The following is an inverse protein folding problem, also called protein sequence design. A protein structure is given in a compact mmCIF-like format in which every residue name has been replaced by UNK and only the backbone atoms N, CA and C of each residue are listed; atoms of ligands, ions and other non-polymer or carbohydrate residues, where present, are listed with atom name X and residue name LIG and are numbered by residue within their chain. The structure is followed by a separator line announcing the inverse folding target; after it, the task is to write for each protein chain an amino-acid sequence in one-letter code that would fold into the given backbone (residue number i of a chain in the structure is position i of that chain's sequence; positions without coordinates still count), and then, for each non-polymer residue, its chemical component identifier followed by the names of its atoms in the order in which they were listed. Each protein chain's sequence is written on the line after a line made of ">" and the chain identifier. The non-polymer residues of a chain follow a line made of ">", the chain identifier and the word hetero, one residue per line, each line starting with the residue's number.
data_IF_209075704192
#
_entry.id   IF_209075704192
#
_cell.length_a   1.000
_cell.length_b   1.000
_cell.length_c   1.000
_cell.angle_alpha   90.00
_cell.angle_beta   90.00
_cell.angle_gamma   90.00
#
_symmetry.space_group_name_H-M   'P 1'
#
loop_
_entity.id
_entity.type
_entity.pdbx_description
1 polymer ?
#
# COMPACT_ATOMS: atom_id res chain seq x y z
N UNK A 1 0.28 10.38 10.85
CA UNK A 1 0.35 9.41 10.13
C UNK A 1 -1.10 8.85 9.23
N UNK A 2 -1.67 8.13 10.16
CA UNK A 2 -3.32 7.60 8.94
C UNK A 2 -3.65 8.83 7.91
N UNK A 3 -3.73 9.79 9.10
CA UNK A 3 -4.88 10.90 8.87
C UNK A 3 -4.58 12.12 8.06
N UNK A 4 -2.92 12.48 8.04
CA UNK A 4 -2.00 13.09 7.03
C UNK A 4 -2.28 12.65 5.30
N UNK A 5 -2.47 11.15 4.97
CA UNK A 5 -1.93 10.45 4.06
C UNK A 5 -3.64 10.21 3.56
N UNK A 6 -4.91 10.22 4.38
CA UNK A 6 -5.96 10.65 3.81
C UNK A 6 -6.25 11.45 3.34
N UNK A 7 -6.19 12.54 4.18
CA UNK A 7 -6.50 14.27 3.86
C UNK A 7 -5.17 14.33 2.69
N UNK A 8 -4.59 14.27 2.53
CA UNK A 8 -3.76 14.49 1.33
C UNK A 8 -4.43 13.96 0.27
N UNK A 9 -4.85 12.39 0.20
CA UNK A 9 -5.68 11.50 -0.80
C UNK A 9 -7.11 12.55 -0.96
N UNK A 10 -7.70 12.47 -0.16
CA UNK A 10 -9.10 13.04 -0.73
C UNK A 10 -8.77 14.79 -0.81
N UNK A 11 -7.66 15.31 -0.66
CA UNK A 11 -7.71 17.09 -1.21
C UNK A 11 -7.56 16.44 -2.79
N UNK A 12 -7.02 15.03 -3.22
CA UNK A 12 -6.79 14.66 -4.66
C UNK A 12 -7.40 14.19 -5.12
N UNK A 13 -8.64 13.93 -4.44
CA UNK A 13 -9.91 12.40 -4.77
C UNK A 13 -10.19 12.63 -6.52
N UNK A 14 -10.60 13.82 -6.90
CA UNK A 14 -10.69 14.68 -8.14
C UNK A 14 -9.41 13.52 -9.56
N UNK A 15 -8.49 13.55 -9.07
CA UNK A 15 -7.97 13.11 -9.90
C UNK A 15 -7.80 11.41 -9.78
N UNK A 16 -7.86 10.44 -8.86
CA UNK A 16 -7.96 9.21 -8.44
C UNK A 16 -9.11 8.73 -8.66
N UNK A 17 -10.80 9.26 -8.43
CA UNK A 17 -11.89 8.94 -8.97
C UNK A 17 -11.91 8.50 -10.40
N UNK A 18 -11.34 8.84 -11.35
CA UNK A 18 -11.06 7.98 -12.85
C UNK A 18 -10.90 6.82 -12.43
N UNK A 19 -9.84 6.57 -11.38
CA UNK A 19 -9.50 4.89 -11.70
C UNK A 19 -10.54 4.33 -10.31
N UNK A 20 -11.96 4.88 -10.05
CA UNK A 20 -12.00 4.60 -8.67
C UNK A 20 -13.00 2.87 -9.00
N UNK A 21 -13.90 3.07 -10.26
CA UNK A 21 -14.76 2.13 -10.40
C UNK A 21 -13.89 0.74 -10.76
N UNK A 22 -11.99 0.78 -11.73
CA UNK A 22 -11.26 -0.57 -12.14
C UNK A 22 -10.90 -0.66 -10.63
N UNK A 23 -10.15 0.34 -10.03
CA UNK A 23 -10.22 -0.43 -8.25
C UNK A 23 -11.36 -1.14 -7.43
N UNK A 24 -12.57 -0.71 -8.02
CA UNK A 24 -13.48 -1.98 -7.30
C UNK A 24 -13.56 -2.90 -7.99
N UNK A 25 -13.96 -3.16 -9.33
CA UNK A 25 -14.52 -3.83 -10.52
C UNK A 25 -13.26 -5.53 -10.27
N UNK A 26 -11.57 -4.72 -9.88
CA UNK A 26 -10.82 -5.22 -9.97
C UNK A 26 -10.36 -6.23 -11.41
N UNK A 27 -10.67 -4.47 -12.76
CA UNK A 27 -10.27 -4.88 -14.02
C UNK A 27 -9.49 -4.30 -15.04
N UNK A 28 -8.54 -5.53 -15.38
CA UNK A 28 -7.12 -5.12 -15.71
C UNK A 28 -7.50 -4.31 -17.28
N UNK A 29 -8.41 -4.25 -17.49
CA UNK A 29 -8.94 -3.77 -18.88
C UNK A 29 -8.08 -2.15 -19.03
N UNK A 30 -8.07 -1.54 -18.49
CA UNK A 30 -7.56 0.12 -18.48
C UNK A 30 -6.00 0.55 -17.96
N UNK A 31 -4.97 -0.52 -17.92
CA UNK A 31 -3.60 -0.17 -17.24
C UNK A 31 -2.94 0.46 -18.41
N UNK A 32 -3.13 0.53 -19.77
CA UNK A 32 -2.71 0.88 -20.83
C UNK A 32 -3.61 2.37 -21.42
N UNK A 33 -4.59 3.01 -20.83
CA UNK A 33 -5.47 3.78 -21.27
C UNK A 33 -4.88 5.25 -20.65
N UNK A 34 -5.60 6.57 -21.08
CA UNK A 34 -5.11 7.52 -20.81
C UNK A 34 -6.32 8.40 -20.09
N UNK A 35 -6.02 9.27 -19.27
CA UNK A 35 -6.97 9.54 -18.45
C UNK A 35 -7.29 11.26 -18.72
N UNK A 36 -8.88 11.53 -18.59
CA UNK A 36 -8.94 12.88 -19.30
C UNK A 36 -8.25 13.80 -17.85
N UNK A 37 -7.91 14.09 -16.95
CA UNK A 37 -7.38 14.81 -16.23
C UNK A 37 -6.14 14.40 -15.38
N UNK A 38 -5.17 14.95 -15.07
CA UNK A 38 -3.56 15.04 -14.96
C UNK A 38 -3.04 16.03 -14.25
N UNK A 39 -2.87 15.57 -12.71
CA UNK A 39 -2.41 16.65 -12.00
C UNK A 39 -0.91 15.99 -11.19
N UNK A 40 -0.13 15.12 -12.06
CA UNK A 40 1.17 14.60 -11.55
C UNK A 40 2.00 15.40 -10.39
N UNK A 41 1.93 16.51 -10.48
CA UNK A 41 2.79 17.29 -9.19
C UNK A 41 2.16 16.77 -8.41
N UNK A 42 0.74 16.84 -7.92
CA UNK A 42 -0.10 16.54 -6.90
C UNK A 42 -0.26 15.30 -6.02
N UNK A 43 0.29 14.12 -7.44
CA UNK A 43 -0.34 12.82 -6.98
C UNK A 43 0.77 12.00 -6.58
N UNK A 44 2.28 12.61 -7.36
CA UNK A 44 3.56 11.45 -7.38
C UNK A 44 3.79 11.17 -6.30
N UNK A 45 3.88 12.00 -5.13
CA UNK A 45 4.18 11.09 -3.52
C UNK A 45 3.05 10.42 -2.68
N UNK A 46 1.94 10.61 -2.96
CA UNK A 46 0.99 9.33 -1.97
C UNK A 46 0.79 8.17 -2.08
N UNK A 47 1.42 7.52 -3.35
CA UNK A 47 1.84 6.25 -3.14
C UNK A 47 2.52 5.98 -1.71
N UNK A 48 3.85 6.24 -1.75
CA UNK A 48 5.24 6.42 -1.30
C UNK A 48 4.83 6.97 0.37
N UNK A 49 4.08 7.40 0.58
CA UNK A 49 3.46 7.85 1.71
C UNK A 49 2.49 7.14 2.44
N UNK A 50 1.75 6.39 1.63
CA UNK A 50 0.89 5.30 1.81
C UNK A 50 1.27 4.21 2.27
N UNK A 51 2.61 3.77 1.05
CA UNK A 51 3.06 2.44 1.17
C UNK A 51 4.13 2.65 3.03
N UNK A 52 4.41 3.68 3.17
CA UNK A 52 5.68 3.73 4.37
C UNK A 52 4.49 3.49 5.80
N UNK A 53 3.16 4.41 6.06
CA UNK A 53 1.90 3.94 7.00
C UNK A 53 1.82 2.71 6.79
N UNK A 54 1.83 2.46 5.62
CA UNK A 54 1.07 0.69 5.69
C UNK A 54 1.96 -0.28 5.91
N UNK A 55 3.39 0.03 5.71
CA UNK A 55 3.88 -0.85 6.36
C UNK A 55 4.63 -0.86 7.87
N UNK A 56 4.62 0.39 8.26
CA UNK A 56 4.29 0.57 9.67
C UNK A 56 3.54 -0.01 10.88
N UNK A 57 2.04 0.05 10.17
CA UNK A 57 1.29 -0.76 10.64
C UNK A 57 0.91 -2.07 10.13
N UNK A 58 1.52 -2.82 9.44
CA UNK A 58 0.91 -3.95 9.18
C UNK A 58 1.19 -5.36 10.09
N UNK A 59 1.64 -5.43 11.28
CA UNK A 59 2.24 -6.16 12.02
C UNK A 59 0.50 -7.21 12.55
N UNK A 60 -0.50 -6.33 13.10
CA UNK A 60 -1.69 -7.17 13.21
C UNK A 60 -2.64 -8.38 12.51
N UNK A 61 -2.03 -8.00 10.77
CA UNK A 61 -2.63 -8.58 10.17
C UNK A 61 -1.80 -9.35 9.09
N UNK A 62 -0.56 -9.05 9.62
CA UNK A 62 0.48 -10.14 9.38
C UNK A 62 0.32 -11.68 10.12
N UNK A 63 -0.33 -11.10 11.78
CA UNK A 63 -0.43 -12.41 12.46
C UNK A 63 -1.63 -12.59 12.45
N UNK A 64 -2.34 -11.96 11.86
CA UNK A 64 -4.25 -12.50 11.86
C UNK A 64 -3.93 -13.63 10.66
N UNK A 65 -3.19 -13.44 9.43
CA UNK A 65 -2.71 -14.13 8.18
C UNK A 65 -2.23 -15.51 8.47
N UNK A 66 -1.68 -15.42 9.75
CA UNK A 66 -0.74 -16.30 10.10
C UNK A 66 -1.77 -17.43 10.57
N UNK A 67 -2.81 -16.90 11.48
CA UNK A 67 -3.98 -17.69 12.26
C UNK A 67 -4.54 -18.19 10.66
N UNK A 68 -5.01 -17.45 10.00
CA UNK A 68 -5.86 -17.59 8.87
C UNK A 68 -5.19 -18.62 8.44
N UNK A 69 -4.45 -18.69 8.16
CA UNK A 69 -4.17 -19.96 7.11
C UNK A 69 -3.43 -21.20 8.08
N UNK A 70 -3.57 -21.37 9.22
CA UNK A 70 -3.52 -22.44 10.34
C UNK A 70 -1.04 -22.53 10.31
N UNK A 71 -1.24 -21.92 10.16
CA UNK A 71 0.73 -21.82 10.11
C UNK A 71 1.12 -21.37 11.55
N UNK A 72 2.01 -22.54 11.57
CA UNK A 72 3.41 -22.45 12.86
C UNK A 72 3.30 -21.09 13.37
N UNK A 73 3.52 -20.65 14.50
CA UNK A 73 3.73 -19.08 15.05
C UNK A 73 5.07 -18.57 14.83
N UNK A 74 5.97 -19.28 14.66
CA UNK A 74 7.44 -18.86 13.81
C UNK A 74 7.38 -18.95 12.61
N UNK A 75 6.74 -19.01 11.81
CA UNK A 75 6.48 -19.22 10.42
C UNK A 75 5.56 -18.09 9.55
N UNK A 76 5.85 -17.62 9.23
CA UNK A 76 5.09 -16.99 7.34
C UNK A 76 4.76 -17.62 6.62
N UNK A 77 4.10 -17.16 5.79
CA UNK A 77 3.99 -17.33 4.22
C UNK A 77 5.30 -18.40 3.82
N UNK A 78 6.01 -16.66 3.29
CA UNK A 78 7.42 -17.27 2.35
C UNK A 78 8.72 -18.00 3.31
N UNK A 79 9.13 -19.33 3.30
CA UNK A 79 9.76 -20.03 4.00
C UNK A 79 11.24 -19.92 4.66
N UNK A 80 11.09 -18.61 4.05
CA UNK A 80 12.96 -17.63 4.56
C UNK A 80 12.05 -16.93 6.17
N UNK A 81 10.74 -16.69 6.50
CA UNK A 81 10.62 -15.36 6.90
C UNK A 81 9.67 -15.98 8.06
N UNK A 82 10.27 -16.05 9.30
CA UNK A 82 10.75 -16.43 10.72
C UNK A 82 10.34 -15.83 11.61
N UNK A 83 9.28 -15.67 12.58
CA UNK A 83 9.13 -14.66 14.14
C UNK A 83 10.27 -13.67 14.03
N UNK A 84 11.32 -14.15 14.29
CA UNK A 84 12.60 -13.54 14.52
C UNK A 84 12.63 -12.46 13.09
N UNK A 85 13.07 -13.13 12.33
CA UNK A 85 13.16 -12.07 10.85
C UNK A 85 11.98 -11.62 10.65
N UNK A 86 10.80 -11.52 10.77
CA UNK A 86 9.70 -10.49 10.50
C UNK A 86 9.98 -9.37 11.31
N UNK A 87 10.19 -9.29 12.76
CA UNK A 87 10.72 -8.41 13.39
C UNK A 87 11.49 -7.24 13.13
N UNK A 88 12.45 -8.25 12.89
CA UNK A 88 13.70 -7.52 12.05
C UNK A 88 13.97 -6.90 10.70
N UNK A 89 13.19 -7.47 9.61
CA UNK A 89 12.68 -6.85 8.68
C UNK A 89 12.46 -5.37 8.20
N UNK A 90 12.91 -4.92 7.26
CA UNK A 90 12.55 -3.91 6.59
C UNK A 90 10.64 -3.59 5.94
N UNK A 91 10.21 -3.06 5.62
CA UNK A 91 8.88 -2.84 5.50
C UNK A 91 8.45 -3.63 4.50
N UNK A 92 9.38 -3.74 3.54
CA UNK A 92 9.03 -4.60 2.29
C UNK A 92 9.53 -5.78 2.66
N UNK A 93 10.74 -6.49 3.27
CA UNK A 93 10.50 -7.77 3.75
C UNK A 93 9.44 -8.04 4.55
N UNK A 94 8.66 -7.38 4.98
CA UNK A 94 7.38 -7.57 5.95
C UNK A 94 6.38 -7.76 5.27
N UNK A 95 6.12 -7.36 4.22
CA UNK A 95 5.29 -7.61 3.54
C UNK A 95 5.19 -9.12 2.54
N UNK A 96 6.33 -9.79 2.48
CA UNK A 96 6.75 -11.14 2.06
C UNK A 96 5.64 -12.39 2.89
N UNK A 97 5.09 -11.77 3.88
CA UNK A 97 3.95 -12.79 4.56
C UNK A 97 2.86 -12.82 4.32
N UNK A 98 2.49 -12.32 2.91
CA UNK A 98 0.99 -12.07 1.89
C UNK A 98 1.60 -12.80 0.96
N UNK A 99 2.87 -13.08 0.27
CA UNK A 99 3.66 -13.39 -0.94
C UNK A 99 3.10 -14.54 -1.21
N UNK A 100 2.18 -15.15 -2.63
CA UNK A 100 1.41 -15.83 -3.15
C UNK A 100 0.14 -16.32 -2.03
N UNK A 101 -0.39 -15.82 -1.40
CA UNK A 101 -1.32 -15.52 -0.71
C UNK A 101 -2.59 -15.64 -1.30
N UNK A 102 -3.90 -16.34 -0.79
CA UNK A 102 -5.49 -16.16 -1.68
C UNK A 102 -6.09 -15.96 -0.65
N UNK A 103 -5.95 -15.67 0.67
CA UNK A 103 -6.73 -15.15 1.74
C UNK A 103 -7.01 -13.99 1.25
N UNK A 104 -8.11 -13.39 2.11
CA UNK A 104 -8.31 -11.83 2.42
C UNK A 104 -7.35 -11.14 2.55
N UNK A 105 -5.87 -11.68 3.47
CA UNK A 105 -5.31 -10.86 3.81
C UNK A 105 -4.02 -10.30 2.33
N UNK A 106 -4.37 -11.09 1.30
CA UNK A 106 -3.80 -10.51 0.45
C UNK A 106 -4.09 -9.32 0.04
N UNK A 107 -4.57 -8.56 0.06
CA UNK A 107 -5.26 -7.39 -0.40
C UNK A 107 -4.59 -6.33 0.39
N UNK A 108 -3.25 -6.30 1.20
CA UNK A 108 -2.65 -5.88 1.80
C UNK A 108 -0.93 -5.85 1.40
N UNK A 109 -0.63 -7.18 0.57
CA UNK A 109 0.23 -6.90 0.06
C UNK A 109 0.58 -6.76 -1.68
N UNK A 110 -0.89 -7.13 -2.48
CA UNK A 110 -0.72 -6.66 -3.85
C UNK A 110 -0.18 -6.04 -4.30
N UNK A 111 -0.23 -4.58 -3.84
CA UNK A 111 0.08 -3.25 -4.57
C UNK A 111 1.41 -2.96 -3.67
N UNK A 112 1.94 -3.24 -2.67
CA UNK A 112 2.70 -3.19 -2.09
C UNK A 112 4.39 -3.31 -2.64
N UNK A 113 4.65 -1.85 -3.78
CA UNK A 113 5.83 -1.88 -4.46
C UNK A 113 7.01 -1.39 -3.86
N UNK A 114 7.98 -2.00 -3.71
CA UNK A 114 9.26 -0.56 -3.04
C UNK A 114 9.69 -0.05 -3.94
N UNK A 115 9.83 -0.58 -5.54
CA UNK A 115 10.58 -0.17 -6.42
C UNK A 115 9.75 1.29 -6.94
N UNK A 116 8.51 1.83 -6.85
CA UNK A 116 7.50 2.36 -7.08
C UNK A 116 7.47 3.34 -5.65
N UNK A 117 7.27 3.05 -4.57
CA UNK A 117 7.53 3.74 -3.76
C UNK A 117 9.14 4.38 -3.37
N UNK A 118 10.54 3.73 -3.56
CA UNK A 118 12.09 4.43 -4.12
C UNK A 118 11.26 5.42 -5.13
N UNK A 119 10.82 5.07 -6.04
CA UNK A 119 10.67 5.99 -7.30
C UNK A 119 9.65 7.67 -6.72
N UNK A 120 8.88 7.26 -6.18
CA UNK A 120 8.53 8.45 -5.41
C UNK A 120 9.16 9.65 -4.21
N UNK A 121 9.54 8.56 -3.68
CA UNK A 121 10.33 9.36 -1.92
C UNK A 121 11.32 10.29 -2.87
N UNK A 122 12.14 9.15 -3.82
CA UNK A 122 13.72 9.82 -3.89
C UNK A 122 13.00 11.17 -5.62
N UNK A 123 11.77 11.08 -5.60
CA UNK A 123 11.66 12.38 -6.50
C UNK A 123 12.00 11.85 -8.21
N UNK A 124 12.57 10.15 -8.22
CA UNK A 124 13.12 10.27 -9.28
C UNK A 124 12.00 9.81 -10.79
N UNK A 125 10.50 10.09 -9.90
CA UNK A 125 9.38 9.88 -11.28
C UNK A 125 9.30 11.30 -12.42
N UNK A 126 9.29 10.79 -13.53
CA UNK A 126 8.90 11.77 -14.63
C UNK A 126 7.74 11.29 -15.08
N UNK A 127 7.27 11.97 -15.57
CA UNK A 127 6.08 11.94 -16.61
C UNK A 127 6.24 13.15 -17.96
N UNK A 128 5.43 12.09 -18.84
CA UNK A 128 5.79 12.89 -20.16
C UNK A 128 3.99 12.97 -20.28
N UNK A 129 3.64 14.24 -20.24
CA UNK A 129 2.26 14.93 -20.92
C UNK A 129 1.66 13.96 -21.96
N UNK A 130 2.62 14.22 -23.37
CA UNK A 130 1.92 13.67 -24.48
C UNK A 130 1.75 11.94 -24.54
N UNK A 131 2.38 11.21 -23.69
CA UNK A 131 1.63 9.64 -23.78
C UNK A 131 1.33 9.23 -22.52
N UNK A 132 1.33 10.08 -21.69
CA UNK A 132 1.09 10.08 -20.26
C UNK A 132 1.68 9.00 -19.40
N UNK A 133 3.00 8.66 -19.53
CA UNK A 133 4.01 7.64 -19.14
C UNK A 133 4.55 8.36 -18.10
N UNK A 134 4.73 7.48 -16.91
CA UNK A 134 5.03 7.40 -15.57
C UNK A 134 6.61 7.15 -16.13
N UNK A 135 7.93 7.55 -16.03
CA UNK A 135 9.23 6.58 -15.71
C UNK A 135 10.17 6.66 -14.92
N UNK A 136 10.78 5.72 -14.21
CA UNK A 136 11.20 5.20 -13.16
C UNK A 136 12.64 4.76 -13.16
N UNK A 137 13.45 5.46 -12.70
CA UNK A 137 14.76 3.80 -12.07
C UNK A 137 14.08 2.59 -11.54
N UNK A 138 14.57 1.11 -12.10
CA UNK A 138 14.40 -0.10 -11.95
C UNK A 138 15.05 0.12 -10.38
N UNK A 139 16.03 0.29 -9.68
CA UNK A 139 16.27 0.58 -8.20
C UNK A 139 17.15 1.54 -8.41
N UNK A 140 17.12 2.18 -7.19
CA UNK A 140 18.13 3.39 -6.81
C UNK A 140 18.25 4.57 -7.95
N UNK A 141 19.50 4.75 -7.98
CA UNK A 141 19.87 6.02 -9.23
C UNK A 141 19.99 5.00 -10.48
N UNK A 142 19.94 4.03 -10.85
CA UNK A 142 20.26 3.29 -11.77
C UNK A 142 19.91 3.84 -13.14
N UNK A 143 20.47 3.79 -14.38
CA UNK A 143 20.25 4.32 -15.39
C UNK A 143 19.16 3.07 -16.42
N UNK A 144 19.49 1.87 -15.89
CA UNK A 144 17.51 1.06 -16.24
C UNK A 144 16.65 1.71 -15.57
N UNK A 145 15.49 1.98 -16.91
CA UNK A 145 14.21 2.52 -16.47
C UNK A 145 13.16 1.77 -16.95
N UNK A 146 12.00 1.96 -15.61
CA UNK A 146 10.87 1.28 -16.18
C UNK A 146 9.75 2.55 -16.40
N UNK A 147 8.71 2.01 -17.00
CA UNK A 147 7.75 2.73 -17.27
C UNK A 147 6.14 2.03 -17.02
N UNK A 148 5.17 3.25 -16.10
CA UNK A 148 3.79 2.52 -16.40
C UNK A 148 3.09 3.87 -16.91
N UNK A 149 1.88 3.90 -17.41
CA UNK A 149 0.95 5.06 -17.67
C UNK A 149 0.69 5.27 -16.27
N UNK A 150 0.07 6.96 -16.86
CA UNK A 150 -0.45 7.46 -15.50
C UNK A 150 -1.85 6.97 -14.69
N UNK A 151 -2.30 6.28 -15.77
CA UNK A 151 -3.56 5.67 -15.48
C UNK A 151 -3.30 4.20 -14.40
N UNK A 152 -2.49 3.17 -14.74
CA UNK A 152 -1.68 2.15 -13.78
C UNK A 152 -1.67 3.26 -12.22
N UNK A 153 -0.82 4.21 -12.67
CA UNK A 153 -0.26 4.91 -11.38
C UNK A 153 -1.49 5.32 -10.60
N UNK A 154 -2.08 5.63 -11.10
CA UNK A 154 -3.36 6.25 -10.31
C UNK A 154 -4.45 4.79 -9.76
N UNK A 155 -4.48 3.94 -10.09
CA UNK A 155 -5.08 2.58 -9.93
C UNK A 155 -4.32 1.97 -8.92
N UNK A 156 -2.80 1.52 -8.89
CA UNK A 156 -2.11 1.50 -7.88
C UNK A 156 -2.52 2.09 -6.42
N UNK A 157 -2.10 3.58 -6.93
CA UNK A 157 -2.57 4.23 -5.84
C UNK A 157 -3.98 4.04 -4.72
N UNK A 158 -4.45 3.92 -5.42
CA UNK A 158 -6.21 3.66 -5.30
C UNK A 158 -6.48 1.96 -4.25
N UNK A 159 -5.68 1.51 -5.21
CA UNK A 159 -5.67 0.27 -4.14
C UNK A 159 -4.89 0.09 -3.26
N UNK A 160 -3.52 0.32 -3.31
CA UNK A 160 -2.62 0.67 -1.88
C UNK A 160 -3.50 1.37 -0.36
N UNK A 161 -4.06 2.39 -1.05
CA UNK A 161 -5.02 3.47 -0.07
C UNK A 161 -5.96 2.74 0.58
N UNK A 162 -6.54 2.27 -0.16
CA UNK A 162 -8.12 1.28 0.34
C UNK A 162 -7.18 0.15 1.46
N UNK A 163 -6.01 -0.72 0.77
CA UNK A 163 -5.32 -1.59 2.43
C UNK A 163 -5.32 -0.63 3.43
N UNK A 164 -5.05 0.43 3.15
CA UNK A 164 -4.56 1.42 4.59
C UNK A 164 -5.91 2.05 5.11
N UNK A 165 -6.91 2.42 4.57
CA UNK A 165 -8.14 2.35 4.60
C UNK A 165 -8.61 1.34 5.76
N UNK A 166 -8.47 -0.06 5.17
CA UNK A 166 -8.86 -1.33 5.58
C UNK A 166 -8.43 -1.84 6.83
N UNK A 167 -6.97 -1.06 6.99
CA UNK A 167 -6.38 -1.70 8.05
C UNK A 167 -6.76 -0.98 9.40
N UNK A 168 -6.86 0.68 9.08
CA UNK A 168 -7.35 1.38 10.09
C UNK A 168 -9.07 0.86 10.23
N UNK A 169 -9.84 0.86 9.56
CA UNK A 169 -11.30 0.18 10.11
C UNK A 169 -10.75 -1.10 11.10
N UNK A 170 -9.93 -2.19 10.69
CA UNK A 170 -9.65 -3.08 11.59
C UNK A 170 -8.71 -3.20 12.70
N UNK A 171 -8.13 -2.19 12.81
CA UNK A 171 -7.47 -1.52 14.26
C UNK A 171 -8.50 -1.02 15.07
N UNK A 172 -9.37 0.18 14.16
CA UNK A 172 -10.47 0.94 15.21
C UNK A 172 -11.69 -0.58 15.78
N UNK A 173 -11.88 -1.24 14.69
CA UNK A 173 -12.60 -2.34 15.17
C UNK A 173 -12.32 -3.16 16.69
N UNK A 174 -10.89 -3.90 16.36
CA UNK A 174 -10.11 -4.35 17.57
C UNK A 174 -10.25 -3.04 18.97
N UNK A 175 -9.81 -2.34 18.47
CA UNK A 175 -9.65 -1.11 19.55
C UNK A 175 -10.60 -0.86 20.33
N UNK A 176 -11.85 -0.77 19.86
CA UNK A 176 -13.45 -0.85 20.32
C UNK A 176 -13.68 -1.79 21.24
N UNK A 177 -13.98 -2.74 20.26
CA UNK A 177 -14.45 -4.32 20.94
C UNK A 177 -13.28 -5.05 21.82
N UNK A 178 -11.98 -4.95 21.70
CA UNK A 178 -11.46 -5.57 22.95
C UNK A 178 -11.02 -4.86 23.77
N UNK A 179 -11.85 -3.31 23.81
CA UNK A 179 -11.69 -3.16 25.34
C UNK A 179 -10.74 -1.89 25.53
N UNK A 180 -9.95 -1.98 24.42
CA UNK A 180 -8.92 -0.57 24.98
C UNK A 180 -9.24 0.82 25.07
N UNK A 181 -10.14 0.63 25.95
CA UNK A 181 -10.68 1.92 26.08
C UNK A 181 -9.70 2.11 27.60
N UNK A 182 -8.80 3.28 27.30
CA UNK A 182 -7.35 3.75 28.14
C UNK A 182 -9.58 4.01 29.39
N UNK A 183 -8.38 2.91 30.58
CA UNK A 183 -8.82 2.90 32.05
C UNK A 183 -9.76 4.16 31.91
N UNK A 184 -11.22 4.21 32.25
CA UNK A 184 -12.20 5.10 32.64
C UNK A 184 -12.34 4.84 34.12
N UNK A 185 -12.07 3.51 34.62
CA UNK A 185 -12.44 3.10 35.98
C UNK A 185 -10.86 1.82 36.47
N UNK A 186 -9.92 2.97 36.72
CA UNK A 186 -8.94 1.87 38.10
C UNK A 186 -7.96 3.53 38.20
N UNK A 187 -7.47 4.45 38.67
CA UNK A 187 -6.58 5.20 39.09
C UNK A 187 -6.29 4.20 40.62
N UNK A 188 -5.51 3.76 40.56
CA UNK A 188 -4.55 3.33 42.15
C UNK A 188 -5.40 1.58 42.28
#
# INVERSE_FOLDING_TARGET
>A
AYMEVFDTFFSNYQEFKQMNLQARLEVETFKDSKVSSVNFRRTKMIYGEVFEVLGSNINTVAFLNNIDNLREYDVFQSEKLTYQRYLTSDKAGKMKCFEGNISIFNIFGREYDSKLRNATHHKWLKYNDSSQVVTYPISGASSEKTTLFYAEYLLKTNNIIISLMLLLSLELVIAFNLGFRLNKENPL
#
